data_IF_855766879557
#
_entry.id   IF_855766879557
#
_cell.length_a   1.000
_cell.length_b   1.000
_cell.length_c   1.000
_cell.angle_alpha   90.00
_cell.angle_beta   90.00
_cell.angle_gamma   90.00
#
_symmetry.space_group_name_H-M   'P 1'
#
loop_
_entity.id
_entity.type
_entity.pdbx_description
1 polymer ?
#
# COMPACT_ATOMS: atom_id res chain seq x y z
N UNK A 1 16.47 70.43 40.95
CA UNK A 1 15.74 69.65 41.83
C UNK A 1 15.46 68.26 41.19
N UNK A 2 16.35 66.98 41.17
CA UNK A 2 16.38 66.24 42.37
C UNK A 2 15.16 65.77 42.46
N UNK A 3 14.53 64.54 42.36
CA UNK A 3 15.14 63.30 42.16
C UNK A 3 15.36 62.03 41.80
N UNK A 4 16.08 61.42 41.56
CA UNK A 4 16.21 59.74 40.92
C UNK A 4 15.12 59.08 42.43
N UNK A 5 14.67 57.75 42.03
CA UNK A 5 15.08 56.42 42.66
C UNK A 5 15.27 55.57 41.71
N UNK A 6 15.95 54.44 41.49
CA UNK A 6 15.67 53.28 40.50
C UNK A 6 15.64 52.28 41.89
N UNK A 7 14.97 51.47 41.31
CA UNK A 7 15.44 49.85 41.58
C UNK A 7 14.07 48.79 40.68
N UNK A 8 14.22 48.63 39.92
CA UNK A 8 14.81 46.78 39.60
C UNK A 8 14.24 45.77 39.38
N UNK A 9 13.91 44.94 38.32
CA UNK A 9 14.17 43.59 38.09
C UNK A 9 13.61 43.08 36.84
N UNK A 10 14.47 42.64 36.08
CA UNK A 10 14.43 41.73 35.28
C UNK A 10 13.38 41.52 34.13
N UNK A 11 13.17 40.99 32.51
CA UNK A 11 14.40 40.38 32.24
C UNK A 11 13.36 39.73 31.15
N UNK A 12 14.04 39.46 29.65
CA UNK A 12 13.23 38.66 28.71
C UNK A 12 12.88 39.25 27.71
N UNK A 13 13.75 39.30 26.22
CA UNK A 13 13.17 39.13 24.97
C UNK A 13 12.65 38.16 24.68
N UNK A 14 11.97 38.30 23.65
CA UNK A 14 11.84 36.93 22.67
C UNK A 14 11.12 38.19 21.81
N UNK A 15 11.72 37.44 20.24
CA UNK A 15 11.42 38.30 18.69
C UNK A 15 10.60 37.13 18.31
N UNK A 16 9.34 37.95 17.73
CA UNK A 16 8.72 37.06 16.70
C UNK A 16 9.18 37.22 15.42
N UNK A 17 9.94 35.62 15.27
CA UNK A 17 10.12 35.85 13.96
C UNK A 17 9.42 35.09 13.31
N UNK A 18 8.24 35.55 12.39
CA UNK A 18 7.49 35.14 11.04
C UNK A 18 8.21 34.94 10.38
N UNK A 19 8.71 33.40 10.10
CA UNK A 19 9.02 32.57 8.79
C UNK A 19 8.01 32.07 8.22
N UNK A 20 7.31 33.32 7.15
CA UNK A 20 6.83 32.51 5.96
C UNK A 20 7.47 31.81 5.31
N UNK A 21 7.70 30.32 5.59
CA UNK A 21 7.89 29.47 4.60
C UNK A 21 7.51 29.59 3.46
N UNK A 22 7.73 30.18 1.90
CA UNK A 22 7.34 30.34 1.20
C UNK A 22 7.18 29.04 0.45
N UNK A 23 6.53 27.66 0.83
CA UNK A 23 6.45 27.02 0.00
C UNK A 23 6.28 26.90 -1.26
N UNK A 24 7.50 26.87 -1.88
CA UNK A 24 7.82 27.15 -3.99
C UNK A 24 7.06 25.95 -4.52
N UNK A 25 6.15 26.79 -5.34
CA UNK A 25 4.90 25.68 -6.63
C UNK A 25 5.90 24.31 -6.81
N UNK A 26 5.30 23.15 -6.47
CA UNK A 26 6.03 21.95 -7.17
C UNK A 26 6.19 22.26 -8.55
N UNK A 27 7.42 21.91 -9.32
CA UNK A 27 7.17 22.02 -10.80
C UNK A 27 7.08 20.78 -10.77
N UNK A 28 5.81 20.43 -11.28
CA UNK A 28 5.51 19.23 -12.02
C UNK A 28 6.07 19.25 -13.27
N UNK A 29 6.93 18.12 -13.13
CA UNK A 29 7.65 17.89 -14.66
C UNK A 29 6.57 17.77 -15.90
N UNK A 30 6.33 19.03 -16.66
CA UNK A 30 6.11 18.52 -17.88
C UNK A 30 6.37 17.33 -18.37
N UNK A 31 5.56 16.19 -19.08
CA UNK A 31 5.40 15.24 -19.58
C UNK A 31 6.06 15.54 -20.96
N UNK A 32 7.88 15.27 -21.16
CA UNK A 32 8.21 15.29 -22.46
C UNK A 32 7.25 15.30 -23.33
N UNK A 33 7.50 16.01 -24.98
CA UNK A 33 6.77 16.30 -25.74
C UNK A 33 7.10 14.91 -26.31
N UNK A 34 6.86 14.65 -27.54
CA UNK A 34 7.32 12.82 -28.36
C UNK A 34 8.03 13.34 -29.41
N UNK A 35 7.86 14.80 -30.02
CA UNK A 35 8.93 15.46 -30.27
C UNK A 35 9.84 16.00 -30.15
N UNK A 36 9.95 16.49 -28.78
CA UNK A 36 11.34 16.67 -28.08
C UNK A 36 12.23 15.42 -27.75
N UNK A 37 11.60 14.21 -27.30
CA UNK A 37 12.22 12.91 -27.52
C UNK A 37 12.95 12.53 -28.82
N UNK A 38 12.28 12.75 -29.77
CA UNK A 38 12.78 12.30 -31.04
C UNK A 38 13.86 13.00 -31.18
N UNK A 39 14.09 14.08 -31.05
CA UNK A 39 14.98 15.33 -31.28
C UNK A 39 16.20 14.98 -30.45
N UNK A 40 16.26 14.62 -29.13
CA UNK A 40 16.82 13.93 -28.28
C UNK A 40 17.29 12.68 -28.85
N UNK A 41 17.11 11.58 -29.05
CA UNK A 41 16.98 10.28 -29.74
C UNK A 41 18.11 10.38 -31.66
N UNK A 42 17.58 11.57 -32.11
CA UNK A 42 18.11 12.09 -33.14
C UNK A 42 19.75 12.40 -32.84
N UNK A 43 19.86 13.19 -31.60
CA UNK A 43 21.25 13.91 -31.21
C UNK A 43 22.34 12.92 -30.90
N UNK A 44 21.35 11.52 -30.04
CA UNK A 44 22.13 10.73 -29.34
C UNK A 44 22.77 10.07 -29.95
N UNK A 45 22.08 9.15 -31.40
CA UNK A 45 22.41 8.36 -33.01
C UNK A 45 23.51 9.24 -33.43
N UNK A 46 23.55 10.30 -33.51
CA UNK A 46 24.45 10.90 -34.19
C UNK A 46 26.04 11.66 -33.56
N UNK A 47 26.04 11.23 -32.01
CA UNK A 47 26.84 11.44 -31.21
C UNK A 47 27.42 9.65 -31.03
N UNK A 48 26.83 8.55 -31.52
CA UNK A 48 27.40 7.22 -31.18
C UNK A 48 27.97 6.80 -32.48
N UNK A 49 27.60 7.65 -34.15
CA UNK A 49 28.17 7.60 -35.13
C UNK A 49 29.37 8.14 -34.86
N UNK A 50 29.62 9.55 -34.40
CA UNK A 50 31.25 10.07 -33.64
C UNK A 50 32.02 8.90 -33.08
N UNK A 51 31.33 8.47 -31.95
CA UNK A 51 31.87 7.73 -30.71
C UNK A 51 30.87 6.64 -30.85
N UNK A 52 31.08 5.58 -30.99
CA UNK A 52 30.52 4.45 -31.06
C UNK A 52 30.77 3.63 -30.04
N UNK A 53 31.64 4.01 -28.91
CA UNK A 53 32.56 3.14 -27.58
C UNK A 53 31.55 4.63 -26.52
N UNK A 54 30.65 5.26 -26.62
CA UNK A 54 30.07 5.71 -25.82
C UNK A 54 28.41 5.19 -25.08
N UNK A 55 29.16 4.36 -24.18
CA UNK A 55 28.44 3.41 -23.83
C UNK A 55 27.37 4.18 -22.31
N UNK A 56 27.64 5.46 -22.66
CA UNK A 56 26.73 6.37 -21.61
C UNK A 56 25.39 7.49 -22.49
N UNK A 57 25.82 7.54 -23.82
CA UNK A 57 25.10 7.67 -24.75
C UNK A 57 23.63 6.50 -25.20
N UNK A 58 24.43 5.47 -25.29
CA UNK A 58 23.46 4.04 -25.44
C UNK A 58 22.80 3.92 -24.35
N UNK A 59 23.01 4.28 -22.71
CA UNK A 59 22.28 4.22 -22.09
C UNK A 59 21.05 5.37 -21.98
N UNK A 60 21.79 6.37 -22.53
CA UNK A 60 20.70 7.29 -22.49
C UNK A 60 19.64 7.44 -23.37
N UNK A 61 19.92 6.67 -24.78
CA UNK A 61 18.82 6.36 -25.76
C UNK A 61 18.45 5.56 -25.15
N UNK A 62 18.75 4.57 -24.30
CA UNK A 62 17.57 3.43 -23.73
C UNK A 62 16.60 3.90 -23.03
N UNK A 63 16.67 4.85 -22.32
CA UNK A 63 16.33 5.60 -21.61
C UNK A 63 14.84 6.15 -22.20
N UNK A 64 15.15 7.12 -23.50
CA UNK A 64 14.90 7.60 -23.96
C UNK A 64 13.68 6.66 -24.72
N UNK A 65 14.74 6.28 -25.46
CA UNK A 65 13.18 5.01 -25.82
C UNK A 65 12.19 4.43 -24.91
N UNK A 66 12.76 3.71 -24.02
CA UNK A 66 11.49 3.58 -23.08
C UNK A 66 10.37 4.14 -22.35
N UNK A 67 10.94 5.67 -22.50
CA UNK A 67 10.07 6.60 -22.39
C UNK A 67 8.69 6.47 -23.43
N UNK A 68 9.21 6.31 -24.37
CA UNK A 68 8.30 6.48 -25.59
C UNK A 68 7.74 4.59 -26.18
N UNK A 69 7.56 4.50 -24.61
CA UNK A 69 7.16 3.02 -24.57
C UNK A 69 7.73 1.66 -25.54
N UNK A 70 8.83 2.05 -25.80
CA UNK A 70 9.76 0.66 -26.81
C UNK A 70 10.86 0.15 -25.95
N UNK A 71 10.27 -1.14 -24.95
CA UNK A 71 10.86 -1.60 -24.48
C UNK A 71 11.95 -2.40 -24.84
N UNK A 72 11.65 -3.05 -26.01
CA UNK A 72 12.40 -3.90 -27.23
C UNK A 72 13.68 -3.14 -27.43
N UNK A 73 13.47 -1.88 -28.48
CA UNK A 73 15.10 -0.86 -28.37
C UNK A 73 15.17 -0.34 -26.93
N UNK A 74 14.65 -0.51 -25.98
CA UNK A 74 15.70 -0.17 -24.63
C UNK A 74 16.41 -0.82 -24.06
N UNK A 75 16.17 -2.11 -24.42
CA UNK A 75 16.54 -3.34 -23.83
C UNK A 75 17.97 -3.86 -24.94
N UNK A 76 17.84 -3.02 -26.10
CA UNK A 76 19.13 -3.12 -27.20
C UNK A 76 20.48 -2.41 -26.81
N UNK A 77 19.69 -1.02 -26.05
CA UNK A 77 20.56 -0.20 -25.94
C UNK A 77 21.37 -0.13 -24.53
N UNK A 78 20.54 -0.95 -23.38
CA UNK A 78 21.22 -1.39 -22.33
C UNK A 78 22.11 -2.12 -22.69
N UNK A 79 21.64 -3.75 -23.28
CA UNK A 79 22.76 -4.54 -23.96
C UNK A 79 24.28 -3.26 -24.33
N UNK A 80 23.70 -2.83 -25.46
CA UNK A 80 25.19 -2.06 -25.82
C UNK A 80 25.71 -1.35 -25.19
N UNK A 81 25.50 -0.71 -23.64
CA UNK A 81 26.37 -0.01 -23.24
C UNK A 81 26.89 -0.98 -21.88
N UNK A 82 25.94 -1.95 -22.09
CA UNK A 82 26.94 -3.18 -20.98
C UNK A 82 28.11 -4.10 -22.01
N UNK A 83 27.66 -3.65 -22.91
CA UNK A 83 28.93 -4.36 -23.90
C UNK A 83 30.05 -3.77 -23.85
N UNK A 84 30.09 -2.56 -24.01
CA UNK A 84 31.23 -1.45 -23.46
C UNK A 84 31.54 -1.14 -22.25
N UNK A 85 31.09 -1.42 -21.01
CA UNK A 85 30.95 -1.12 -20.01
C UNK A 85 30.01 -2.13 -19.54
N UNK A 86 30.58 -3.34 -18.81
CA UNK A 86 30.03 -4.30 -18.04
C UNK A 86 29.85 -3.57 -16.60
N UNK A 87 30.64 -2.79 -16.16
CA UNK A 87 30.57 -2.42 -14.57
C UNK A 87 29.34 -1.24 -14.81
N UNK A 88 28.48 -0.60 -15.64
CA UNK A 88 27.83 0.43 -15.82
C UNK A 88 26.11 -0.15 -15.05
N UNK A 89 26.40 -0.32 -13.97
CA UNK A 89 24.99 -0.83 -13.35
C UNK A 89 23.97 -0.02 -13.34
N UNK A 90 23.86 1.57 -13.44
CA UNK A 90 22.39 2.01 -14.31
C UNK A 90 22.05 1.08 -15.25
N UNK A 91 22.42 0.65 -16.39
CA UNK A 91 21.90 0.21 -17.65
C UNK A 91 21.45 -1.18 -16.97
N UNK A 92 22.15 -2.10 -16.67
CA UNK A 92 22.26 -3.47 -15.72
C UNK A 92 20.42 -3.12 -15.18
N UNK A 93 20.19 -2.45 -13.96
CA UNK A 93 19.28 -2.27 -13.54
C UNK A 93 18.23 -2.10 -14.27
N UNK A 94 18.03 -0.65 -15.19
CA UNK A 94 17.15 -0.68 -16.31
C UNK A 94 16.43 -2.04 -17.03
N UNK A 95 17.00 -2.23 -17.42
CA UNK A 95 17.43 -3.95 -18.19
C UNK A 95 16.63 -5.08 -17.10
N UNK A 96 17.14 -5.23 -16.13
CA UNK A 96 16.38 -6.38 -14.92
C UNK A 96 15.21 -5.81 -14.71
N UNK A 97 14.74 -4.32 -14.85
CA UNK A 97 13.10 -3.80 -14.29
C UNK A 97 12.58 -4.19 -15.24
N UNK A 98 12.99 -4.21 -16.78
CA UNK A 98 11.94 -4.09 -18.24
C UNK A 98 12.00 -5.69 -17.80
N UNK A 99 12.91 -6.43 -18.02
CA UNK A 99 12.99 -8.11 -17.89
C UNK A 99 11.41 -8.60 -16.96
N UNK A 100 12.36 -8.32 -15.81
CA UNK A 100 11.56 -8.93 -14.65
C UNK A 100 9.70 -8.75 -14.86
N UNK A 101 9.09 -7.15 -15.72
CA UNK A 101 7.95 -6.72 -15.99
C UNK A 101 7.89 -7.50 -17.09
N UNK A 102 8.50 -7.93 -18.13
CA UNK A 102 8.29 -9.05 -18.68
C UNK A 102 7.79 -10.23 -18.88
N UNK A 103 8.60 -10.79 -17.11
CA UNK A 103 8.26 -12.13 -16.58
C UNK A 103 9.53 -13.10 -16.93
N UNK A 104 10.68 -12.16 -17.78
CA UNK A 104 12.01 -13.27 -17.95
C UNK A 104 12.57 -13.12 -16.67
N UNK A 105 12.05 -13.89 -15.25
CA UNK A 105 12.58 -13.86 -14.52
C UNK A 105 14.06 -13.89 -14.38
N UNK A 106 14.34 -15.42 -14.71
CA UNK A 106 16.00 -15.55 -14.81
C UNK A 106 16.82 -14.79 -15.26
N UNK A 107 16.63 -13.61 -16.40
CA UNK A 107 17.33 -12.95 -17.09
C UNK A 107 17.67 -11.97 -15.99
N UNK A 108 16.02 -11.35 -15.60
CA UNK A 108 16.58 -10.09 -14.23
C UNK A 108 17.13 -10.76 -13.51
N UNK A 109 16.98 -11.45 -12.65
CA UNK A 109 17.70 -11.84 -11.67
C UNK A 109 18.93 -12.12 -11.85
N UNK A 110 20.03 -12.47 -12.41
CA UNK A 110 21.04 -12.40 -13.06
C UNK A 110 21.90 -10.89 -13.44
N UNK A 111 20.55 -10.00 -13.91
CA UNK A 111 21.16 -8.73 -13.70
C UNK A 111 20.94 -8.06 -12.08
N UNK A 112 20.16 -8.37 -11.40
CA UNK A 112 20.12 -8.04 -10.17
C UNK A 112 21.54 -8.27 -9.47
N UNK A 113 21.59 -10.11 -9.74
CA UNK A 113 22.86 -10.37 -8.98
C UNK A 113 24.05 -9.75 -9.38
N UNK A 114 24.44 -9.72 -10.51
CA UNK A 114 25.15 -8.50 -11.05
C UNK A 114 25.80 -7.10 -10.07
N UNK A 115 24.49 -6.59 -10.04
CA UNK A 115 24.57 -5.04 -9.20
C UNK A 115 25.07 -5.08 -7.86
N UNK A 116 23.98 -6.18 -7.47
CA UNK A 116 24.55 -6.34 -6.09
C UNK A 116 26.00 -7.06 -5.42
N UNK A 117 26.50 -7.91 -6.67
CA UNK A 117 28.08 -8.55 -6.33
C UNK A 117 28.67 -7.21 -6.58
N UNK A 118 28.59 -6.45 -7.44
CA UNK A 118 29.49 -5.35 -7.56
C UNK A 118 29.54 -4.25 -6.60
N UNK A 119 27.88 -3.59 -6.37
CA UNK A 119 28.02 -1.83 -5.54
C UNK A 119 27.02 -2.90 -4.44
N UNK A 120 27.56 -2.36 -3.37
CA UNK A 120 26.48 -2.45 -2.33
C UNK A 120 26.05 -0.90 -1.92
N UNK A 121 26.30 -0.08 -2.40
CA UNK A 121 25.59 1.20 -1.96
C UNK A 121 24.04 1.18 -1.79
N UNK A 122 23.34 1.37 -0.80
CA UNK A 122 21.60 1.78 -0.11
C UNK A 122 20.60 1.98 -1.57
N UNK A 123 21.51 2.98 -2.49
CA UNK A 123 20.18 3.42 -3.36
C UNK A 123 20.29 1.67 -4.27
N UNK A 124 21.34 0.90 -5.02
CA UNK A 124 21.12 -0.40 -5.55
C UNK A 124 20.51 -1.49 -4.59
N UNK A 125 20.32 -1.75 -2.96
CA UNK A 125 19.59 -2.70 -2.25
C UNK A 125 18.57 -1.97 -2.33
N UNK A 126 17.86 -0.73 -2.28
CA UNK A 126 17.04 0.03 -1.94
C UNK A 126 15.82 -0.42 -3.63
N UNK A 127 16.42 -0.07 -4.61
CA UNK A 127 15.86 -0.51 -6.33
C UNK A 127 16.09 -1.48 -6.34
N UNK A 128 16.83 -2.24 -5.80
CA UNK A 128 16.65 -4.24 -6.58
C UNK A 128 15.61 -4.78 -5.46
N UNK A 129 15.77 -4.50 -4.17
CA UNK A 129 14.72 -4.74 -2.95
C UNK A 129 13.53 -4.72 -3.27
N UNK A 130 13.12 -3.45 -4.04
CA UNK A 130 11.64 -2.39 -4.46
C UNK A 130 11.28 -2.90 -5.71
N UNK A 131 12.13 -3.98 -6.28
CA UNK A 131 11.45 -4.71 -7.82
C UNK A 131 11.11 -6.05 -7.08
N UNK A 132 12.17 -6.89 -6.16
CA UNK A 132 11.85 -7.65 -6.09
C UNK A 132 11.14 -8.25 -4.72
N UNK A 133 10.42 -6.96 -3.71
CA UNK A 133 10.28 -6.95 -2.92
C UNK A 133 10.57 -7.96 -1.41
N UNK A 134 12.13 -7.48 -1.66
CA UNK A 134 13.49 -8.39 -1.15
C UNK A 134 13.70 -6.87 -0.33
N UNK A 135 12.96 -6.41 0.75
CA UNK A 135 13.62 -4.81 2.13
C UNK A 135 13.54 -5.60 3.09
N UNK A 136 12.61 -6.89 3.64
CA UNK A 136 12.43 -6.37 5.17
C UNK A 136 12.28 -7.78 5.16
N UNK A 137 12.28 -7.79 6.61
CA UNK A 137 12.43 -9.64 7.47
C UNK A 137 11.03 -9.48 7.41
N UNK A 138 10.04 -10.86 7.19
CA UNK A 138 8.90 -11.35 7.22
C UNK A 138 8.21 -12.29 8.17
N UNK A 139 7.55 -12.27 9.33
CA UNK A 139 7.63 -13.73 10.02
C UNK A 139 5.80 -13.85 10.04
N UNK A 140 5.52 -14.98 10.06
CA UNK A 140 4.26 -15.70 10.94
C UNK A 140 3.89 -15.27 12.12
N UNK A 141 2.97 -15.06 12.42
CA UNK A 141 2.07 -15.11 13.45
C UNK A 141 0.94 -15.79 13.85
N UNK A 142 0.34 -16.41 13.19
CA UNK A 142 -0.59 -17.56 13.03
C UNK A 142 0.02 -18.64 12.10
N UNK A 143 -0.24 -19.94 12.72
CA UNK A 143 -0.20 -20.90 12.03
C UNK A 143 -1.51 -21.84 11.78
N UNK A 144 -1.24 -22.94 11.28
CA UNK A 144 -2.84 -24.19 11.06
C UNK A 144 -3.15 -24.27 9.58
N UNK A 145 -4.44 -25.39 9.82
CA UNK A 145 -4.77 -25.63 8.51
C UNK A 145 -6.29 -24.94 8.58
N UNK A 146 -6.57 -24.03 8.56
CA UNK A 146 -7.87 -23.19 8.83
C UNK A 146 -7.43 -21.13 8.44
N UNK A 147 -7.80 -20.69 8.10
CA UNK A 147 -7.59 -19.15 6.97
C UNK A 147 -7.74 -18.66 8.25
N UNK A 148 -7.01 -17.53 8.29
CA UNK A 148 -6.88 -16.28 9.12
C UNK A 148 -6.81 -15.21 8.23
N UNK A 149 -7.81 -14.06 8.45
CA UNK A 149 -7.43 -13.09 7.20
C UNK A 149 -8.23 -11.62 8.02
N UNK A 150 -7.80 -10.78 6.81
CA UNK A 150 -8.12 -9.05 7.50
C UNK A 150 -7.71 -8.62 8.71
N UNK A 151 -6.17 -8.99 8.95
CA UNK A 151 -5.54 -8.42 10.41
C UNK A 151 -5.72 -6.81 10.07
N UNK A 152 -6.01 -6.44 11.59
CA UNK A 152 -5.69 -4.97 12.09
C UNK A 152 -5.55 -5.09 13.36
N UNK A 153 -4.38 -3.27 13.65
CA UNK A 153 -3.37 -3.36 14.68
C UNK A 153 -5.23 -2.28 15.17
N UNK A 154 -5.02 -2.58 16.97
CA UNK A 154 -5.75 -1.64 17.84
C UNK A 154 -4.85 -0.69 17.89
N UNK A 155 -5.56 0.62 17.78
CA UNK A 155 -4.75 2.07 18.18
C UNK A 155 -3.60 2.21 18.53
N UNK A 156 -3.70 1.41 20.08
CA UNK A 156 -2.46 1.46 21.13
C UNK A 156 -1.14 0.26 20.58
N UNK A 157 -1.37 -0.92 19.01
CA UNK A 157 -0.68 -1.26 18.77
C UNK A 157 -0.40 -2.66 19.42
N UNK A 158 -1.11 -2.57 20.54
CA UNK A 158 -1.00 -4.10 21.52
C UNK A 158 -1.08 -5.20 20.56
N UNK A 159 -2.54 -4.92 20.06
CA UNK A 159 -3.26 -6.10 19.49
C UNK A 159 -3.93 -6.21 18.13
N UNK A 160 -3.80 -7.59 17.85
CA UNK A 160 -3.92 -7.20 16.42
C UNK A 160 -5.96 -8.31 16.30
N UNK A 161 -7.20 -7.73 15.82
CA UNK A 161 -8.31 -8.31 15.26
C UNK A 161 -8.38 -9.19 13.67
N UNK A 162 -8.45 -10.06 13.41
CA UNK A 162 -9.01 -10.61 12.46
C UNK A 162 -9.78 -12.09 12.21
N UNK A 163 -10.11 -12.54 11.09
CA UNK A 163 -11.25 -13.08 11.37
C UNK A 163 -10.65 -14.39 10.77
N UNK A 164 -11.39 -15.71 11.51
CA UNK A 164 -10.58 -17.47 11.10
C UNK A 164 -11.97 -18.44 11.03
N UNK A 165 -11.54 -19.29 10.14
CA UNK A 165 -12.59 -19.81 9.70
C UNK A 165 -12.45 -21.09 10.54
N UNK A 166 -11.49 -21.37 11.63
CA UNK A 166 -10.98 -22.57 12.38
C UNK A 166 -12.31 -23.21 12.67
N UNK A 167 -13.57 -22.78 13.35
CA UNK A 167 -14.76 -23.42 13.92
C UNK A 167 -15.44 -23.79 12.82
N UNK A 168 -15.33 -23.63 11.45
CA UNK A 168 -16.56 -24.27 10.35
C UNK A 168 -17.20 -22.89 9.80
N UNK A 169 -16.71 -21.72 10.73
CA UNK A 169 -17.47 -20.20 9.86
C UNK A 169 -16.46 -19.04 9.95
N UNK A 170 -16.99 -17.78 9.33
CA UNK A 170 -15.83 -17.29 9.89
C UNK A 170 -16.12 -16.30 11.49
N UNK A 171 -15.06 -16.76 12.28
CA UNK A 171 -15.25 -15.65 13.43
C UNK A 171 -14.42 -14.68 13.86
N UNK A 172 -14.85 -13.78 14.64
CA UNK A 172 -13.82 -12.31 14.82
C UNK A 172 -12.60 -12.93 16.39
N UNK A 173 -11.39 -12.92 16.02
CA UNK A 173 -10.60 -13.34 16.84
C UNK A 173 -9.33 -11.93 17.48
N UNK A 174 -9.31 -12.30 18.29
CA UNK A 174 -7.48 -10.97 19.04
C UNK A 174 -6.81 -12.04 19.44
N UNK A 175 -5.66 -11.25 19.10
CA UNK A 175 -4.22 -11.92 19.61
C UNK A 175 -3.74 -10.61 20.02
N UNK A 176 -2.25 -11.33 21.05
CA UNK A 176 -0.93 -9.51 20.91
C UNK A 176 -0.57 -9.36 19.70
N UNK A 177 -0.07 -8.60 19.61
CA UNK A 177 0.44 -7.90 18.24
C UNK A 177 1.77 -8.96 17.84
N UNK A 178 2.53 -9.24 19.10
CA UNK A 178 3.85 -10.16 18.66
C UNK A 178 3.18 -11.24 18.37
N UNK A 179 2.47 -11.65 18.68
CA UNK A 179 1.30 -13.34 17.87
C UNK A 179 0.93 -13.69 19.78
N UNK A 180 1.10 -15.25 19.33
CA UNK A 180 0.66 -16.16 20.70
C UNK A 180 -0.98 -16.18 20.86
N UNK A 181 -1.44 -16.50 21.81
CA UNK A 181 -2.62 -17.18 22.32
C UNK A 181 -3.76 -15.90 22.03
N UNK A 182 -4.48 -16.93 20.99
CA UNK A 182 -5.79 -16.17 20.10
C UNK A 182 -7.19 -16.35 21.19
N UNK A 183 -7.40 -15.19 21.11
CA UNK A 183 -9.24 -15.41 21.92
C UNK A 183 -9.64 -15.31 21.04
N UNK A 184 -10.99 -16.14 21.24
CA UNK A 184 -12.30 -15.80 19.91
C UNK A 184 -13.43 -14.87 20.76
N UNK A 185 -13.44 -13.74 20.01
CA UNK A 185 -14.55 -12.74 20.71
C UNK A 185 -15.73 -13.01 20.27
N UNK A 186 -16.17 -13.55 18.94
CA UNK A 186 -17.46 -13.63 18.43
C UNK A 186 -17.87 -15.61 18.18
N UNK A 187 -18.74 -15.63 18.10
CA UNK A 187 -19.24 -17.62 17.84
C UNK A 187 -20.58 -17.60 17.42
N UNK A 188 -20.98 -16.63 16.31
CA UNK A 188 -22.04 -16.75 15.48
C UNK A 188 -21.80 -18.39 14.84
N UNK A 189 -23.28 -18.79 14.58
CA UNK A 189 -23.36 -19.47 13.19
C UNK A 189 -23.23 -19.26 11.70
N UNK A 190 -23.07 -17.62 11.52
CA UNK A 190 -23.03 -17.37 10.46
C UNK A 190 -21.48 -16.67 10.61
N UNK A 191 -21.20 -16.04 9.10
CA UNK A 191 -19.84 -15.46 8.90
C UNK A 191 -19.92 -14.21 9.50
N UNK A 192 -18.67 -13.79 10.40
CA UNK A 192 -18.45 -12.50 10.88
C UNK A 192 -17.09 -12.22 10.68
N UNK A 193 -17.03 -11.06 9.61
CA UNK A 193 -16.00 -10.42 8.34
C UNK A 193 -15.32 -9.30 9.17
N UNK A 194 -14.45 -8.75 8.42
CA UNK A 194 -13.66 -7.37 8.42
C UNK A 194 -13.66 -6.86 9.57
N UNK A 195 -13.22 -7.14 10.41
CA UNK A 195 -13.20 -6.57 12.13
C UNK A 195 -12.15 -5.14 12.38
N UNK A 196 -12.79 -4.20 12.76
CA UNK A 196 -12.26 -2.71 12.81
C UNK A 196 -11.98 -2.37 14.19
N UNK A 197 -11.34 -2.53 15.11
CA UNK A 197 -11.10 -1.87 16.38
C UNK A 197 -11.90 -0.53 16.30
N UNK A 198 -12.65 0.09 17.47
CA UNK A 198 -13.00 1.29 17.65
C UNK A 198 -11.26 2.27 18.22
N UNK A 199 -11.04 3.52 17.80
CA UNK A 199 -9.98 4.30 18.59
C UNK A 199 -9.35 4.20 19.83
N UNK A 200 -10.52 3.82 20.30
CA UNK A 200 -10.18 3.53 21.86
C UNK A 200 -9.92 2.10 22.33
N UNK A 201 -10.24 0.94 21.63
CA UNK A 201 -9.71 -0.35 21.76
C UNK A 201 -10.56 -0.81 22.46
N UNK A 202 -11.97 -0.24 22.86
CA UNK A 202 -12.61 -1.11 23.67
C UNK A 202 -14.10 -1.99 22.99
N UNK A 203 -14.12 -1.88 21.62
CA UNK A 203 -15.17 -2.58 20.74
C UNK A 203 -14.55 -2.85 19.16
N UNK A 204 -14.81 -3.56 18.84
CA UNK A 204 -14.78 -4.10 17.21
C UNK A 204 -16.42 -4.30 16.88
N UNK A 205 -16.21 -3.36 15.45
CA UNK A 205 -17.34 -3.41 14.35
C UNK A 205 -16.66 -4.43 13.35
N UNK A 206 -17.74 -5.15 12.72
CA UNK A 206 -17.18 -6.08 11.66
C UNK A 206 -18.96 -6.23 11.02
N UNK A 207 -19.11 -7.07 9.70
CA UNK A 207 -19.92 -7.50 9.18
C UNK A 207 -20.13 -8.46 9.43
N UNK A 208 -21.72 -9.00 9.73
CA UNK A 208 -22.04 -10.78 9.79
C UNK A 208 -23.49 -10.14 8.84
N UNK A 209 -23.35 -12.50 8.27
CA UNK A 209 -24.25 -12.09 7.42
C UNK A 209 -25.43 -12.48 7.83
N UNK A 210 -26.59 -12.04 7.51
CA UNK A 210 -28.01 -11.79 7.68
C UNK A 210 -28.82 -13.26 7.70
N UNK A 211 -28.44 -13.90 6.96
CA UNK A 211 -28.71 -15.61 7.19
C UNK A 211 -27.28 -16.66 6.33
N UNK A 212 -27.38 -17.49 6.51
CA UNK A 212 -26.95 -18.86 6.26
C UNK A 212 -26.82 -18.68 4.74
N UNK A 213 -25.67 -18.82 4.02
CA UNK A 213 -25.52 -18.70 2.28
C UNK A 213 -25.71 -17.70 1.72
N UNK A 214 -25.87 -17.05 2.61
CA UNK A 214 -26.19 -15.74 2.07
C UNK A 214 -25.07 -13.93 1.64
N UNK A 215 -24.75 -13.44 1.26
CA UNK A 215 -23.71 -12.54 0.36
C UNK A 215 -24.03 -11.66 1.71
N UNK A 216 -25.71 -11.33 1.90
CA UNK A 216 -26.11 -9.76 2.65
C UNK A 216 -25.40 -9.88 3.77
N UNK A 217 -24.75 -9.20 4.72
CA UNK A 217 -24.60 -8.32 5.10
C UNK A 217 -24.68 -7.01 6.30
N UNK A 218 -24.75 -7.09 7.48
CA UNK A 218 -25.24 -5.46 8.02
C UNK A 218 -23.92 -5.89 9.17
N UNK A 219 -23.72 -4.37 9.89
CA UNK A 219 -22.69 -4.03 10.51
C UNK A 219 -23.23 -4.34 12.14
N UNK A 220 -22.36 -4.64 12.84
CA UNK A 220 -22.30 -5.32 13.99
C UNK A 220 -21.62 -4.38 15.21
N UNK A 221 -21.71 -4.57 16.18
CA UNK A 221 -20.76 -3.82 16.97
C UNK A 221 -20.57 -4.69 18.38
N UNK A 222 -19.22 -5.37 19.10
CA UNK A 222 -19.10 -6.57 20.18
C UNK A 222 -18.63 -5.55 21.12
N UNK A 223 -18.49 -5.03 21.86
CA UNK A 223 -17.98 -4.29 23.43
C UNK A 223 -17.10 -5.93 24.01
N UNK A 224 -16.22 -5.20 23.75
CA UNK A 224 -14.83 -6.07 24.48
C UNK A 224 -14.78 -6.15 26.17
N UNK A 225 -15.35 -5.26 26.79
CA UNK A 225 -15.47 -5.68 28.47
C UNK A 225 -16.63 -6.14 28.92
N UNK A 226 -17.56 -6.14 27.88
CA UNK A 226 -18.62 -7.26 28.60
C UNK A 226 -19.24 -8.47 27.43
N UNK A 227 -18.58 -8.20 26.48
CA UNK A 227 -18.90 -9.40 25.77
C UNK A 227 -20.31 -9.28 24.90
N UNK A 228 -21.12 -8.03 25.07
CA UNK A 228 -22.39 -7.81 24.63
C UNK A 228 -21.96 -7.58 22.96
N UNK A 229 -23.03 -8.44 22.40
CA UNK A 229 -22.97 -7.66 20.82
C UNK A 229 -23.99 -6.71 20.51
N UNK A 230 -24.18 -6.14 19.51
CA UNK A 230 -25.70 -5.21 18.87
C UNK A 230 -25.53 -5.26 17.17
N UNK A 231 -26.60 -5.40 16.99
CA UNK A 231 -26.37 -4.74 15.56
C UNK A 231 -26.68 -3.33 15.64
N UNK A 232 -25.56 -2.50 14.34
CA UNK A 232 -25.10 -1.38 14.39
C UNK A 232 -26.07 -0.75 13.17
N UNK A 233 -25.98 -1.39 12.01
CA UNK A 233 -26.53 -0.60 10.77
C UNK A 233 -27.31 -2.03 10.19
N UNK A 234 -28.75 -2.15 10.24
CA UNK A 234 -29.48 -3.18 8.98
C UNK A 234 -30.14 -2.62 8.21
N UNK A 235 -29.95 -3.24 7.28
CA UNK A 235 -30.65 -2.87 6.00
C UNK A 235 -31.17 -4.24 5.04
N UNK A 236 -31.93 -4.22 4.01
CA UNK A 236 -31.90 -5.38 3.03
C UNK A 236 -30.83 -5.62 2.13
N UNK A 237 -29.89 -4.22 1.69
CA UNK A 237 -28.77 -4.60 0.60
C UNK A 237 -27.24 -5.08 1.91
N UNK A 238 -26.53 -5.79 0.89
CA UNK A 238 -24.90 -5.46 1.84
C UNK A 238 -24.28 -4.47 2.31
N UNK A 239 -24.25 -4.52 3.31
CA UNK A 239 -23.23 -3.47 4.10
C UNK A 239 -22.22 -4.06 4.84
N UNK A 240 -21.29 -3.94 4.44
CA UNK A 240 -19.37 -4.16 4.89
C UNK A 240 -18.72 -3.55 4.76
N UNK A 241 -17.24 -4.18 5.24
CA UNK A 241 -15.75 -2.92 5.60
C UNK A 241 -16.39 -1.89 6.20
N UNK A 242 -16.95 -2.04 7.66
CA UNK A 242 -17.01 -0.83 8.31
C UNK A 242 -15.35 -0.08 8.59
N UNK A 243 -14.84 1.11 8.78
CA UNK A 243 -13.54 1.28 8.91
C UNK A 243 -14.09 3.21 9.88
N UNK A 244 -13.53 3.02 11.42
CA UNK A 244 -14.05 3.85 12.28
C UNK A 244 -13.07 4.98 11.88
N UNK A 245 -13.28 6.27 12.39
CA UNK A 245 -12.95 7.35 12.41
C UNK A 245 -11.84 8.00 13.11
N UNK A 246 -11.44 8.14 13.10
CA UNK A 246 -9.68 8.32 13.85
C UNK A 246 -10.21 9.28 15.26
N UNK A 247 -11.63 10.24 15.28
CA UNK A 247 -11.78 10.74 16.34
C UNK A 247 -13.29 10.04 16.82
N UNK A 248 -13.45 8.99 16.49
CA UNK A 248 -14.71 7.77 17.22
C UNK A 248 -16.05 8.37 16.95
N UNK A 249 -16.07 9.21 16.19
CA UNK A 249 -17.18 10.38 16.17
C UNK A 249 -17.91 9.61 14.60
N UNK A 250 -17.99 8.91 14.24
CA UNK A 250 -18.39 8.21 12.89
C UNK A 250 -17.54 6.49 12.55
N UNK A 251 -18.33 6.26 11.10
CA UNK A 251 -17.38 5.26 10.49
C UNK A 251 -18.25 5.01 9.18
N UNK A 252 -17.14 4.92 8.43
CA UNK A 252 -17.09 4.13 7.09
C UNK A 252 -17.89 3.15 6.62
N UNK A 253 -18.32 2.63 5.42
CA UNK A 253 -18.70 1.32 5.43
C UNK A 253 -18.80 1.63 4.08
N UNK A 254 -19.29 0.33 2.94
CA UNK A 254 -19.66 0.06 1.56
C UNK A 254 -20.93 -0.84 2.08
N UNK A 255 -21.67 -0.11 0.96
CA UNK A 255 -22.65 -0.43 0.84
C UNK A 255 -23.29 -0.56 -0.76
N UNK A 256 -24.20 -1.66 -1.29
CA UNK A 256 -24.83 -1.66 -2.28
C UNK A 256 -25.97 -0.91 -2.43
N UNK A 257 -26.73 -0.53 -1.08
CA UNK A 257 -27.58 0.38 -1.56
C UNK A 257 -28.31 1.57 -2.52
N UNK A 258 -27.54 1.16 -3.48
CA UNK A 258 -27.68 2.35 -4.32
C UNK A 258 -27.71 1.50 -5.84
N UNK A 259 -29.27 1.45 -6.36
CA UNK A 259 -29.44 0.44 -7.32
C UNK A 259 -29.05 1.67 -8.22
N UNK A 260 -28.22 1.11 -9.87
CA UNK A 260 -28.17 1.92 -10.75
C UNK A 260 -29.03 1.04 -12.20
N UNK A 261 -29.54 2.41 -13.20
CA UNK A 261 -30.36 1.17 -14.40
C UNK A 261 -29.13 0.18 -14.83
N UNK A 262 -28.15 0.25 -14.75
CA UNK A 262 -26.91 -1.09 -14.77
C UNK A 262 -26.75 -2.20 -14.23
N UNK A 263 -27.44 -1.97 -13.02
CA UNK A 263 -27.68 -3.21 -11.89
C UNK A 263 -27.06 -2.58 -10.48
N UNK A 264 -26.91 -3.44 -9.59
CA UNK A 264 -26.72 -3.46 -7.95
C UNK A 264 -24.72 -2.71 -8.15
N UNK A 265 -24.61 -1.87 -7.50
CA UNK A 265 -23.04 -1.19 -7.40
C UNK A 265 -22.70 -0.76 -6.15
N UNK A 266 -21.61 -0.83 -5.94
CA UNK A 266 -21.12 -0.91 -4.34
C UNK A 266 -20.54 0.85 -4.13
N UNK A 267 -21.28 1.55 -3.39
CA UNK A 267 -21.31 2.90 -2.52
C UNK A 267 -20.11 2.71 -1.48
N UNK A 268 -19.84 4.22 -1.36
CA UNK A 268 -19.21 4.47 0.19
C UNK A 268 -20.06 5.18 0.94
N UNK A 269 -20.39 4.82 2.38
CA UNK A 269 -21.39 5.38 3.13
C UNK A 269 -20.82 6.29 4.67
N UNK A 270 -21.26 7.35 5.45
CA UNK A 270 -20.79 7.65 6.00
C UNK A 270 -21.80 7.13 7.30
N UNK A 271 -21.72 6.76 8.48
CA UNK A 271 -22.54 6.71 9.68
C UNK A 271 -22.06 7.49 10.55
N UNK A 272 -22.89 8.44 11.07
CA UNK A 272 -23.02 9.00 12.29
C UNK A 272 -23.56 8.86 13.23
N UNK A 273 -22.45 8.50 14.44
CA UNK A 273 -22.75 8.07 16.02
C UNK A 273 -23.62 9.12 16.51
N UNK A 274 -23.47 10.76 16.62
CA UNK A 274 -24.18 11.69 17.03
C UNK A 274 -25.69 11.70 16.54
N UNK A 275 -25.77 11.79 15.31
CA UNK A 275 -27.28 12.33 14.75
C UNK A 275 -27.86 10.39 14.26
N UNK A 276 -27.30 9.21 14.89
CA UNK A 276 -27.56 8.12 13.96
C UNK A 276 -28.15 7.65 12.77
N UNK A 277 -27.33 9.03 11.97
CA UNK A 277 -27.98 8.63 10.16
C UNK A 277 -26.80 8.61 9.32
N UNK A 278 -27.41 7.90 8.33
CA UNK A 278 -26.20 7.66 7.33
C UNK A 278 -26.31 8.55 6.31
N UNK A 279 -25.27 9.33 5.77
CA UNK A 279 -24.40 9.92 4.36
C UNK A 279 -23.97 9.20 3.25
N UNK A 280 -24.35 9.30 2.18
CA UNK A 280 -24.19 8.30 0.95
C UNK A 280 -22.64 9.56 0.59
N UNK A 281 -21.71 9.13 0.63
CA UNK A 281 -20.29 9.59 -0.10
C UNK A 281 -19.99 9.74 -1.22
N UNK A 282 -20.02 8.67 -1.58
CA UNK A 282 -19.73 8.20 -3.12
C UNK A 282 -20.71 6.96 -3.67
N UNK A 283 -21.31 7.54 -4.78
CA UNK A 283 -22.45 6.79 -5.59
C UNK A 283 -22.42 7.09 -6.81
N UNK A 284 -22.97 5.91 -7.88
CA UNK A 284 -22.36 6.14 -9.42
C UNK A 284 -22.36 4.81 -10.02
N UNK A 285 -22.35 5.03 -11.26
CA UNK A 285 -22.25 3.45 -12.23
C UNK A 285 -20.94 2.79 -12.21
N UNK A 286 -19.83 2.97 -10.88
CA UNK A 286 -19.11 2.27 -10.73
C UNK A 286 -19.22 1.59 -9.05
N UNK A 287 -18.10 0.39 -8.61
CA UNK A 287 -17.82 0.03 -7.50
C UNK A 287 -16.85 1.04 -6.95
N UNK A 288 -17.31 1.35 -5.84
CA UNK A 288 -16.01 1.94 -4.43
C UNK A 288 -16.56 1.14 -3.42
N UNK A 289 -15.09 0.80 -3.18
CA UNK A 289 -15.24 0.03 -2.00
C UNK A 289 -13.58 0.30 -0.91
N UNK A 290 -13.65 -0.78 -0.33
CA UNK A 290 -12.13 -0.62 0.62
C UNK A 290 -11.47 0.68 0.92
N UNK A 291 -13.06 1.81 2.08
CA UNK A 291 -12.60 3.01 1.74
C UNK A 291 -11.50 2.78 3.53
N UNK A 292 -10.77 4.14 3.57
CA UNK A 292 -9.37 4.20 4.80
C UNK A 292 -9.44 5.85 4.68
N UNK A 293 -9.89 6.05 6.23
CA UNK A 293 -10.13 7.43 6.62
C UNK A 293 -8.31 7.97 6.49
N UNK A 294 -8.07 9.02 6.23
CA UNK A 294 -6.86 9.48 6.66
C UNK A 294 -6.70 10.15 7.73
N UNK A 295 -5.41 10.03 8.67
CA UNK A 295 -5.97 10.32 10.09
C UNK A 295 -5.63 11.46 10.78
N UNK A 296 -5.45 12.91 9.84
CA UNK A 296 -5.45 13.43 9.91
C UNK A 296 -6.75 14.61 9.32
N UNK A 297 -6.61 14.62 7.92
CA UNK A 297 -7.15 15.39 6.94
C UNK A 297 -8.51 14.71 6.95
N UNK A 298 -9.47 15.88 6.18
CA UNK A 298 -10.44 15.95 5.94
C UNK A 298 -10.83 15.08 4.55
N UNK A 299 -9.88 13.57 4.29
CA UNK A 299 -10.10 12.78 3.13
C UNK A 299 -9.83 11.44 3.83
N UNK A 300 -9.89 10.67 2.55
CA UNK A 300 -10.09 9.48 2.48
C UNK A 300 -9.35 8.47 1.50
N UNK A 301 -8.79 7.37 1.37
CA UNK A 301 -8.60 6.36 0.16
C UNK A 301 -8.97 5.28 0.07
N UNK A 302 -9.63 4.99 -1.31
CA UNK A 302 -10.12 4.09 -1.46
C UNK A 302 -9.97 3.45 -3.08
N UNK A 303 -10.78 2.28 -3.26
CA UNK A 303 -10.66 1.25 -4.43
C UNK A 303 -11.86 1.97 -5.24
N UNK A 304 -11.56 1.78 -6.60
CA UNK A 304 -12.78 1.83 -7.27
C UNK A 304 -12.33 1.28 -8.90
N UNK A 305 -13.24 0.33 -9.46
CA UNK A 305 -13.11 0.00 -11.29
C UNK A 305 -13.51 0.97 -12.20
N UNK A 306 -13.11 2.24 -11.78
CA UNK A 306 -13.79 3.64 -12.61
C UNK A 306 -13.14 3.49 -13.79
N UNK A 307 -11.87 3.16 -14.55
CA UNK A 307 -11.11 2.52 -15.08
C UNK A 307 -10.87 1.59 -15.51
N UNK A 308 -11.88 0.36 -15.19
CA UNK A 308 -11.98 -0.95 -15.71
C UNK A 308 -11.14 -1.86 -15.31
N UNK A 309 -10.27 -1.48 -14.59
CA UNK A 309 -9.24 -1.88 -13.26
C UNK A 309 -9.62 -1.35 -11.90
N UNK A 310 -9.56 -2.42 -10.98
CA UNK A 310 -9.43 -1.93 -9.46
C UNK A 310 -7.86 -0.74 -9.30
N UNK A 311 -8.20 0.39 -9.06
CA UNK A 311 -7.51 1.23 -9.03
C UNK A 311 -7.69 2.32 -7.30
N UNK A 312 -6.74 2.71 -7.15
CA UNK A 312 -6.56 3.58 -5.61
C UNK A 312 -7.09 4.80 -5.88
N UNK A 313 -7.67 5.52 -5.14
CA UNK A 313 -8.46 7.17 -5.50
C UNK A 313 -8.15 7.47 -3.79
N UNK A 314 -8.21 9.33 -3.52
CA UNK A 314 -7.79 9.82 -2.86
C UNK A 314 -9.56 10.71 -3.21
N UNK A 315 -10.69 10.73 -2.18
CA UNK A 315 -11.47 11.49 -2.15
C UNK A 315 -11.79 12.25 -0.70
N UNK A 316 -12.75 13.24 -0.93
CA UNK A 316 -13.10 13.97 0.92
C UNK A 316 -14.32 13.64 0.77
N UNK A 317 -14.52 13.70 2.03
CA UNK A 317 -15.61 13.72 2.72
C UNK A 317 -17.06 14.51 2.36
N UNK A 318 -17.39 15.30 1.02
CA UNK A 318 -17.86 16.06 0.54
C UNK A 318 -18.29 15.52 -0.85
N UNK A 319 -17.66 14.16 -1.20
CA UNK A 319 -18.08 12.57 -2.30
C UNK A 319 -17.32 13.73 -3.56
N UNK A 320 -16.00 14.36 -2.93
CA UNK A 320 -15.29 14.90 -4.24
C UNK A 320 -13.97 13.19 -4.46
N UNK A 321 -14.05 13.44 -5.72
CA UNK A 321 -12.80 12.75 -6.29
C UNK A 321 -11.91 13.26 -6.26
N UNK A 322 -10.63 13.47 -5.58
CA UNK A 322 -9.49 14.54 -5.36
C UNK A 322 -8.27 14.01 -6.89
N UNK A 323 -7.91 12.98 -6.54
CA UNK A 323 -6.97 11.98 -7.27
C UNK A 323 -6.93 10.59 -7.27
N UNK A 324 -6.74 10.19 -8.58
CA UNK A 324 -6.13 8.97 -8.98
C UNK A 324 -4.88 8.53 -8.68
N UNK A 325 -4.61 7.89 -7.99
CA UNK A 325 -2.75 7.40 -7.43
C UNK A 325 -2.49 6.37 -8.12
N UNK A 326 -3.15 4.91 -8.52
CA UNK A 326 -2.44 4.35 -9.13
C UNK A 326 -3.41 4.26 -10.82
N UNK A 327 -2.49 4.53 -11.93
CA UNK A 327 -2.86 4.63 -13.12
C UNK A 327 -1.77 2.97 -14.07
N UNK A 328 -2.38 2.17 -13.73
CA UNK A 328 -1.42 1.07 -14.17
C UNK A 328 -2.27 -0.22 -13.94
N UNK A 329 -2.90 -0.59 -15.20
CA UNK A 329 -3.81 -1.35 -16.03
C UNK A 329 -3.62 -2.75 -14.99
N UNK A 330 -4.43 -3.00 -13.80
CA UNK A 330 -4.04 -4.08 -13.25
C UNK A 330 -4.97 -3.82 -11.86
N UNK A 331 -5.14 -5.12 -11.15
CA UNK A 331 -6.24 -4.78 -9.90
C UNK A 331 -4.97 -4.48 -8.63
N UNK A 332 -5.63 -3.49 -8.21
CA UNK A 332 -5.00 -2.93 -6.74
C UNK A 332 -6.26 -2.65 -6.12
N UNK A 333 -6.14 -2.64 -4.57
CA UNK A 333 -6.72 -2.78 -3.25
C UNK A 333 -6.35 -3.18 -1.89
N UNK A 334 -7.61 -2.86 -1.13
CA UNK A 334 -7.13 -2.31 0.46
C UNK A 334 -6.32 -1.40 0.60
N UNK A 335 -6.48 0.07 0.43
CA UNK A 335 -5.74 0.75 0.54
C UNK A 335 -5.32 1.51 2.28
N UNK A 336 -4.32 1.42 3.13
CA UNK A 336 -4.21 2.39 4.49
C UNK A 336 -3.31 3.14 4.09
N UNK A 337 -3.77 4.45 4.88
CA UNK A 337 -2.41 5.45 5.17
C UNK A 337 -1.87 4.78 6.29
N UNK A 338 -0.75 4.95 5.91
CA UNK A 338 0.49 5.37 7.54
C UNK A 338 -0.16 6.12 8.52
N UNK A 339 0.34 6.09 9.81
CA UNK A 339 -0.32 7.00 10.87
C UNK A 339 0.35 8.15 11.01
N UNK A 340 1.83 8.26 9.97
CA UNK A 340 1.78 9.88 9.50
C UNK A 340 1.04 10.51 8.48
N UNK A 341 -0.07 9.79 8.09
CA UNK A 341 -0.64 9.98 6.67
C UNK A 341 0.15 10.10 5.35
N UNK A 342 1.75 10.30 5.57
CA UNK A 342 2.30 10.39 4.32
C UNK A 342 2.39 8.99 3.33
N UNK A 343 2.07 8.06 3.85
CA UNK A 343 2.45 6.68 2.65
C UNK A 343 1.05 5.72 2.56
N UNK A 344 1.19 5.12 1.62
CA UNK A 344 -0.27 4.14 1.34
C UNK A 344 -0.29 2.67 1.46
N UNK A 345 -0.08 1.69 2.21
CA UNK A 345 0.22 0.82 1.84
C UNK A 345 -0.87 -0.40 1.22
N UNK A 346 -0.92 -1.33 0.38
CA UNK A 346 -1.90 -2.05 -0.91
C UNK A 346 -1.68 -3.29 -1.33
N UNK A 347 -2.27 -3.67 -1.29
CA UNK A 347 -1.89 -5.03 -2.32
C UNK A 347 -1.99 -4.16 -4.42
N UNK A 348 -1.19 -5.42 -4.84
CA UNK A 348 -0.76 -5.03 -5.88
C UNK A 348 -0.54 -6.46 -7.09
N UNK A 349 -1.76 -6.69 -8.32
CA UNK A 349 -1.72 -7.77 -8.80
C UNK A 349 -0.65 -7.30 -10.28
N UNK A 350 0.20 -6.30 -10.32
CA UNK A 350 0.55 -5.80 -11.51
C UNK A 350 2.01 -6.59 -11.71
N UNK A 351 2.61 -8.37 -10.89
CA UNK A 351 3.46 -9.14 -11.04
C UNK A 351 3.20 -10.64 -11.50
N UNK A 352 1.75 -10.46 -11.38
CA UNK A 352 0.70 -11.67 -11.96
C UNK A 352 0.63 -12.19 -10.53
N UNK A 353 0.56 -11.55 -9.45
CA UNK A 353 0.13 -12.10 -8.24
C UNK A 353 0.09 -10.64 -7.36
N UNK A 354 -0.49 -11.06 -6.24
CA UNK A 354 -0.72 -10.10 -5.40
C UNK A 354 -0.06 -9.65 -4.30
N UNK A 355 0.65 -8.46 -4.84
CA UNK A 355 1.95 -8.57 -3.40
C UNK A 355 1.70 -6.92 -2.68
N UNK A 356 1.90 -6.77 -1.43
CA UNK A 356 1.77 -5.30 -0.65
C UNK A 356 3.36 -4.86 -1.31
N UNK A 357 2.49 -3.37 -1.36
CA UNK A 357 3.31 -2.26 -2.28
C UNK A 357 3.15 -1.21 -0.98
N UNK A 358 4.31 -0.39 -1.16
CA UNK A 358 4.13 1.14 -0.17
C UNK A 358 4.03 2.20 -1.49
N UNK A 359 3.38 3.22 -1.60
CA UNK A 359 3.12 4.17 -2.23
C UNK A 359 3.50 5.84 -1.30
N UNK A 360 4.32 6.33 -1.75
CA UNK A 360 5.04 7.67 -1.18
C UNK A 360 4.38 8.77 -2.00
N UNK A 361 3.34 9.28 -0.75
CA UNK A 361 2.22 10.23 -1.38
C UNK A 361 3.26 11.64 -1.63
N UNK A 362 4.37 11.83 -1.30
CA UNK A 362 5.09 13.20 -1.58
C UNK A 362 5.82 12.96 -2.98
N UNK A 363 6.45 12.02 -3.12
CA UNK A 363 7.22 11.46 -4.09
C UNK A 363 6.42 11.06 -5.34
N UNK A 364 5.55 10.58 -5.65
CA UNK A 364 4.32 9.96 -6.30
C UNK A 364 4.76 8.59 -7.03
N UNK A 365 5.58 7.95 -5.98
CA UNK A 365 6.30 7.21 -6.32
C UNK A 365 5.66 5.58 -5.43
N UNK A 366 6.21 4.30 -5.76
CA UNK A 366 5.68 3.38 -5.18
C UNK A 366 6.98 2.42 -5.11
N UNK A 367 6.88 1.67 -3.97
CA UNK A 367 7.97 0.12 -4.12
C UNK A 367 6.88 -0.84 -3.46
N UNK A 368 7.93 -2.57 -3.89
CA UNK A 368 6.86 -3.50 -3.59
C UNK A 368 7.88 -3.77 -2.30
N UNK A 369 7.05 -4.55 -1.45
CA UNK A 369 7.32 -4.60 -0.15
C UNK A 369 7.12 -6.48 -0.07
N UNK A 370 6.38 -7.17 -0.72
CA UNK A 370 6.61 -8.69 -0.55
C UNK A 370 6.88 -9.31 -1.53
N UNK A 371 7.37 -10.23 -2.16
CA UNK A 371 7.14 -11.23 -3.57
C UNK A 371 7.10 -13.04 -3.04
N UNK A 372 6.37 -13.22 -3.27
CA UNK A 372 6.27 -14.69 -3.66
C UNK A 372 5.35 -14.98 -4.57
N UNK A 373 5.30 -16.25 -4.52
CA UNK A 373 3.89 -16.95 -5.55
C UNK A 373 2.70 -17.22 -4.80
N UNK A 374 2.36 -16.69 -3.73
CA UNK A 374 1.90 -16.96 -2.63
C UNK A 374 0.72 -15.11 -2.84
N UNK A 375 -0.52 -15.15 -2.40
CA UNK A 375 -1.27 -13.68 -2.36
C UNK A 375 -0.57 -13.32 -0.81
N UNK A 376 -0.73 -11.90 -1.06
CA UNK A 376 -0.51 -10.62 0.19
C UNK A 376 -1.87 -10.05 0.33
N UNK A 377 -1.97 -9.81 1.24
CA UNK A 377 -3.95 -8.85 1.09
C UNK A 377 -4.04 -8.31 2.24
N UNK A 378 -4.58 -7.61 2.15
CA UNK A 378 -5.38 -6.19 3.00
C UNK A 378 -3.95 -5.89 4.43
N UNK A 379 -3.18 -5.42 3.88
CA UNK A 379 -1.97 -4.71 4.98
C UNK A 379 -2.80 -3.61 5.27
N UNK A 380 -1.93 -3.66 7.08
CA UNK A 380 -2.11 -2.33 7.91
C UNK A 380 -0.75 -1.70 8.45
N UNK A 381 -0.66 -1.07 8.50
CA UNK A 381 0.36 -0.53 9.87
C UNK A 381 0.18 -0.77 10.98
N UNK A 382 1.03 -0.77 11.73
CA UNK A 382 1.44 -0.03 12.92
C UNK A 382 1.19 0.79 13.36
N UNK A 383 0.47 1.15 14.81
CA UNK A 383 0.30 2.92 15.00
C UNK A 383 1.30 3.87 15.07
N UNK A 384 2.70 2.64 15.25
CA UNK A 384 4.07 3.18 15.53
C UNK A 384 4.65 3.49 13.86
N UNK A 385 4.11 2.69 12.77
CA UNK A 385 4.58 2.76 11.49
C UNK A 385 5.58 2.06 11.38
N UNK A 386 6.21 1.60 12.31
CA UNK A 386 7.37 0.36 12.23
C UNK A 386 7.24 -1.20 11.20
N UNK A 387 5.62 -1.94 11.39
CA UNK A 387 5.96 -2.53 11.12
C UNK A 387 4.04 -2.63 10.13
N UNK A 388 3.61 -4.04 9.27
CA UNK A 388 2.38 -3.99 8.56
C UNK A 388 2.56 -5.53 8.84
N UNK A 389 0.69 -5.74 9.52
CA UNK A 389 0.41 -7.18 9.35
C UNK A 389 -0.04 -7.12 7.85
N UNK A 390 -0.01 -8.65 7.40
CA UNK A 390 -1.22 -8.56 6.55
C UNK A 390 -1.28 -10.23 6.64
N UNK A 391 -1.90 -10.97 5.32
CA UNK A 391 -2.27 -12.48 5.22
C UNK A 391 -1.82 -12.62 4.03
N UNK A 392 -1.56 -13.88 4.18
CA UNK A 392 -1.26 -14.63 3.06
C UNK A 392 -1.03 -16.23 3.02
N UNK A 393 -0.95 -17.33 1.89
CA UNK A 393 -1.13 -18.31 1.67
C UNK A 393 0.22 -18.95 1.42
N UNK A 394 1.16 -18.33 1.66
CA UNK A 394 2.34 -19.03 1.44
C UNK A 394 2.80 -19.85 1.90
N UNK A 395 2.41 -20.69 3.11
CA UNK A 395 2.05 -21.77 3.67
C UNK A 395 0.66 -22.81 3.47
N UNK A 396 0.66 -22.44 2.50
CA UNK A 396 -0.97 -23.65 2.22
C UNK A 396 -2.26 -22.47 2.41
N UNK A 397 -2.83 -22.11 3.47
CA UNK A 397 -4.03 -21.57 4.46
C UNK A 397 -3.58 -20.11 4.50
N UNK A 398 -4.71 -19.62 4.42
CA UNK A 398 -4.31 -17.67 4.69
C UNK A 398 -3.76 -17.55 6.44
N UNK A 399 -2.92 -17.40 6.56
CA UNK A 399 -1.93 -16.97 7.79
C UNK A 399 -1.28 -15.61 7.65
N UNK A 400 -1.57 -15.01 9.10
CA UNK A 400 -0.95 -13.75 9.47
C UNK A 400 0.49 -13.62 9.28
N UNK A 401 0.69 -12.50 8.89
CA UNK A 401 2.32 -12.37 8.80
C UNK A 401 2.64 -10.80 9.24
N UNK A 402 3.78 -10.37 10.27
CA UNK A 402 4.01 -9.10 10.10
C UNK A 402 5.46 -8.92 9.00
N UNK A 403 5.77 -8.34 8.60
CA UNK A 403 6.65 -7.21 8.26
C UNK A 403 7.00 -6.65 8.48
N UNK A 404 8.33 -6.44 9.06
CA UNK A 404 9.02 -5.19 10.20
C UNK A 404 10.17 -4.28 8.98
N UNK A 405 9.95 -3.08 9.10
CA UNK A 405 10.29 -1.91 8.58
C UNK A 405 11.62 -1.63 9.04
N UNK A 406 11.72 -1.77 10.62
CA UNK A 406 13.03 -1.60 11.41
C UNK A 406 14.29 -2.99 10.94
N UNK A 407 14.13 -4.14 10.38
CA UNK A 407 14.89 -4.88 9.98
C UNK A 407 14.83 -5.26 8.47
N UNK A 408 15.57 -3.96 7.91
CA UNK A 408 15.97 -4.52 6.50
C UNK A 408 16.50 -5.86 6.23
N UNK A 409 16.51 -6.40 5.11
CA UNK A 409 17.43 -7.71 4.67
C UNK A 409 19.22 -6.89 4.27
N UNK A 410 19.92 -7.80 5.01
CA UNK A 410 21.19 -7.54 4.70
C UNK A 410 21.49 -7.71 3.05
N UNK A 411 22.37 -7.22 2.61
CA UNK A 411 22.96 -7.67 1.10
C UNK A 411 23.06 -9.12 0.99
N UNK A 412 23.46 -9.86 1.88
CA UNK A 412 24.01 -11.31 1.84
C UNK A 412 23.31 -12.01 2.01
N UNK A 413 21.70 -11.70 2.38
CA UNK A 413 20.46 -12.17 2.96
C UNK A 413 19.51 -11.95 1.17
N UNK A 414 20.27 -10.96 0.83
CA UNK A 414 19.72 -10.89 -0.61
C UNK A 414 20.13 -11.28 -1.46
N UNK A 415 21.82 -11.87 -1.67
CA UNK A 415 22.50 -12.26 -2.65
C UNK A 415 21.62 -13.86 -2.42
N UNK A 416 21.71 -14.39 -1.23
CA UNK A 416 21.74 -16.12 -0.88
C UNK A 416 19.79 -16.21 -1.73
N UNK A 417 19.06 -15.29 -1.40
CA UNK A 417 17.54 -15.42 -1.63
C UNK A 417 17.71 -15.49 -3.03
N UNK A 418 18.47 -14.54 -3.77
CA UNK A 418 18.25 -14.37 -5.33
C UNK A 418 18.95 -15.42 -5.92
N UNK A 419 19.98 -15.73 -5.57
CA UNK A 419 20.89 -17.11 -5.82
C UNK A 419 19.42 -18.51 -6.05
N UNK A 420 19.22 -18.63 -4.88
CA UNK A 420 18.10 -19.96 -4.45
C UNK A 420 16.86 -19.30 -6.07
N UNK A 421 16.64 -18.05 -5.88
CA UNK A 421 15.83 -17.94 -7.01
C UNK A 421 16.21 -18.29 -8.41
N UNK A 422 17.29 -18.03 -8.69
CA UNK A 422 18.06 -17.79 -10.20
C UNK A 422 18.62 -19.84 -10.20
N UNK A 423 18.64 -20.71 -9.18
CA UNK A 423 18.48 -22.26 -9.52
C UNK A 423 17.01 -22.77 -9.65
N UNK A 424 16.15 -22.29 -9.17
CA UNK A 424 14.89 -22.77 -8.83
C UNK A 424 14.05 -22.46 -10.18
N UNK A 425 14.85 -21.06 -10.84
CA UNK A 425 14.10 -21.04 -12.24
C UNK A 425 14.46 -21.58 -13.39
N UNK A 426 15.84 -22.07 -12.91
CA UNK A 426 17.04 -22.74 -14.26
C UNK A 426 16.62 -24.70 -14.11
N UNK A 427 15.78 -25.23 -13.29
CA UNK A 427 15.30 -26.79 -13.42
C UNK A 427 13.55 -26.17 -13.46
#
# INVERSE_FOLDING_TARGET
MNTQKRTFCCLGLLLFLLLLACAAPKVVKKKESPEAIDRKITKLQLRLRENPSDYSAFFALGKLYLAKGDSGQAVCMFDSSLQLNSSYLPAGLEKGKILYAQGKKLEAYNDFLRILEIDTTEVYLQEVGGVLGLRYHIFPITEGNHDNANPVYSSNGQLIAFQSNRNGNWDVFVMNSEGGEQKQITSNILDEEEPVFSPNGEKIFFARQQAADTKNRDIYVVDLRTGQEKILIQHPADDWYPVMSPDSKWLLFVSDRSTTPEGTVSGIYKYSFESRKIFPLLQGPKNYTLPWPHPFESKFVFTSDATGFYELYLADYKGKVLRLLTQRHFDHGSPRFSPDGKKIVYFSKRYGNFDIYLYDLERDADYRLTSSEAYALSPCFSPEGNHIVFYSNRRGKYQIYVLDLTMPLTRAEMLDQLRRWVQTTTE
#
